data_IF_922840509415
#
_entry.id   IF_922840509415
#
_cell.length_a   1.000
_cell.length_b   1.000
_cell.length_c   1.000
_cell.angle_alpha   90.00
_cell.angle_beta   90.00
_cell.angle_gamma   90.00
#
_symmetry.space_group_name_H-M   'P 1'
#
loop_
_entity.id
_entity.type
_entity.pdbx_description
1 polymer ?
#
# COMPACT_ATOMS: atom_id res chain seq x y z
N UNK A 1 9.46 15.34 -16.50
CA UNK A 1 10.21 14.12 -15.57
C UNK A 1 9.58 13.11 -15.82
N UNK A 2 10.50 11.80 -15.92
CA UNK A 2 10.36 10.80 -15.90
C UNK A 2 8.86 10.55 -14.83
N UNK A 3 7.53 10.18 -14.78
CA UNK A 3 6.41 9.99 -14.36
C UNK A 3 7.17 8.87 -13.09
N UNK A 4 7.65 9.22 -11.71
CA UNK A 4 7.84 7.98 -10.70
C UNK A 4 7.22 6.76 -10.43
N UNK A 5 6.39 7.12 -10.98
CA UNK A 5 4.96 5.72 -10.69
C UNK A 5 4.60 5.44 -12.64
N UNK A 6 5.96 4.09 -13.23
CA UNK A 6 5.72 3.47 -14.24
C UNK A 6 5.03 2.24 -13.70
N UNK A 7 3.95 2.26 -14.34
CA UNK A 7 3.76 0.94 -14.47
C UNK A 7 4.47 -0.34 -15.29
N UNK A 8 5.09 -0.05 -16.25
CA UNK A 8 5.39 -0.86 -16.97
C UNK A 8 7.09 -1.27 -16.54
N UNK A 9 7.73 -0.15 -16.19
CA UNK A 9 9.02 -0.28 -15.21
C UNK A 9 9.35 -1.03 -14.17
N UNK A 10 7.90 -1.43 -12.93
CA UNK A 10 7.44 -2.05 -12.42
C UNK A 10 7.21 -3.25 -12.58
N UNK A 11 6.36 -3.73 -13.51
CA UNK A 11 6.01 -5.11 -14.05
C UNK A 11 7.39 -5.40 -14.95
N UNK A 12 7.94 -4.73 -15.68
CA UNK A 12 9.10 -5.69 -15.98
C UNK A 12 10.31 -6.11 -15.10
N UNK A 13 10.08 -4.92 -13.87
CA UNK A 13 11.13 -5.52 -12.98
C UNK A 13 10.73 -6.69 -11.99
N UNK A 14 9.19 -7.00 -12.01
CA UNK A 14 8.74 -7.69 -11.07
C UNK A 14 7.80 -8.59 -11.37
N UNK A 15 8.18 -9.98 -12.46
CA UNK A 15 7.74 -10.58 -13.24
C UNK A 15 6.47 -11.88 -12.11
N UNK A 16 6.61 -11.55 -11.18
CA UNK A 16 5.55 -12.66 -10.07
C UNK A 16 4.73 -11.36 -9.71
N UNK A 17 4.37 -10.55 -10.31
CA UNK A 17 3.02 -9.24 -10.01
C UNK A 17 2.25 -9.48 -10.99
N UNK A 18 1.29 -9.79 -10.63
CA UNK A 18 -0.37 -9.80 -11.63
C UNK A 18 -0.62 -8.61 -12.31
N UNK A 19 -0.50 -7.47 -11.34
CA UNK A 19 -0.70 -5.76 -12.03
C UNK A 19 -0.30 -5.61 -11.29
N UNK A 20 0.08 -3.70 -11.59
CA UNK A 20 0.50 -2.73 -10.62
C UNK A 20 -1.08 -1.57 -10.93
N UNK A 21 -1.33 -1.18 -10.07
CA UNK A 21 -2.68 0.18 -10.17
C UNK A 21 -2.13 1.01 -9.73
N UNK A 22 -2.01 2.16 -10.22
CA UNK A 22 -1.39 3.37 -9.81
C UNK A 22 -2.82 4.41 -10.21
N UNK A 23 -2.88 5.12 -8.89
CA UNK A 23 -4.00 6.39 -8.46
C UNK A 23 -3.42 7.09 -8.16
N UNK A 24 -3.67 8.77 -9.28
CA UNK A 24 -2.94 9.46 -8.31
C UNK A 24 -3.58 10.49 -6.95
N UNK A 25 -5.06 9.85 -6.32
CA UNK A 25 -5.31 10.28 -5.36
C UNK A 25 -6.24 9.00 -4.66
N UNK A 26 -6.01 8.81 -3.53
CA UNK A 26 -6.69 7.43 -2.92
C UNK A 26 -7.23 8.05 -1.45
N UNK A 27 -8.06 7.06 -1.27
CA UNK A 27 -7.87 6.90 0.57
C UNK A 27 -7.55 6.31 1.48
N UNK A 28 -7.10 5.47 0.23
CA UNK A 28 -6.50 4.26 1.07
C UNK A 28 -6.26 3.12 0.21
N UNK A 29 -4.98 3.19 -0.03
CA UNK A 29 -4.27 2.00 -0.95
C UNK A 29 -4.61 0.39 -0.47
N UNK A 30 -4.59 0.59 0.79
CA UNK A 30 -5.03 -0.85 1.90
C UNK A 30 -6.74 -1.05 1.21
N UNK A 31 -7.43 -0.24 1.36
CA UNK A 31 -8.76 0.10 0.86
C UNK A 31 -9.12 -0.28 -0.34
N UNK A 32 -8.49 -0.05 -1.13
CA UNK A 32 -8.31 -0.17 -2.78
C UNK A 32 -8.00 -1.76 -2.73
N UNK A 33 -7.11 -1.94 -2.82
CA UNK A 33 -6.33 -3.62 -2.57
C UNK A 33 -7.54 -4.43 -1.89
N UNK A 34 -8.36 -4.43 -0.67
CA UNK A 34 -8.92 -4.40 -0.20
C UNK A 34 -10.03 -5.12 -1.09
N UNK A 35 -10.65 -4.18 -1.86
CA UNK A 35 -11.95 -3.97 -2.70
C UNK A 35 -12.06 -4.50 -3.60
N UNK A 36 -10.85 -4.87 -4.35
CA UNK A 36 -10.16 -5.48 -5.31
C UNK A 36 -9.92 -7.01 -6.16
N UNK A 37 -9.23 -6.89 -4.35
CA UNK A 37 -9.05 -8.07 -4.04
C UNK A 37 -7.87 -9.51 -4.92
N UNK A 38 -7.40 -8.52 -5.88
CA UNK A 38 -6.37 -9.50 -7.16
C UNK A 38 -5.19 -9.92 -5.69
N UNK A 39 -5.08 -10.97 -6.34
CA UNK A 39 -3.31 -11.64 -5.58
C UNK A 39 -2.59 -10.83 -6.41
N UNK A 40 -1.23 -10.73 -5.63
CA UNK A 40 -0.04 -10.47 -6.45
C UNK A 40 -0.48 -9.08 -6.95
N UNK A 41 -0.52 -8.16 -6.40
CA UNK A 41 -1.20 -6.84 -7.60
C UNK A 41 -0.74 -5.86 -6.36
N UNK A 42 0.38 -4.92 -6.67
CA UNK A 42 0.72 -4.05 -5.98
C UNK A 42 -0.30 -2.84 -6.45
N UNK A 43 -0.45 -1.85 -5.46
CA UNK A 43 -1.63 -0.80 -5.15
C UNK A 43 -0.70 0.70 -4.78
N UNK A 44 -0.75 1.47 -5.38
CA UNK A 44 0.15 2.75 -5.40
C UNK A 44 -0.60 4.12 -5.36
N UNK A 45 -0.32 4.99 -4.75
CA UNK A 45 -0.44 6.53 -5.08
C UNK A 45 -0.02 7.38 -4.54
N UNK A 46 0.07 8.68 -5.36
CA UNK A 46 1.08 9.75 -4.89
C UNK A 46 0.48 10.56 -3.27
N UNK A 47 -0.55 10.16 -3.35
CA UNK A 47 -1.53 11.34 -2.30
C UNK A 47 -2.77 10.39 -1.79
N UNK A 48 -2.42 10.30 -0.19
CA UNK A 48 -3.75 9.74 0.38
C UNK A 48 -4.63 10.66 1.15
N UNK A 49 -5.63 10.44 1.21
CA UNK A 49 -6.75 11.42 2.09
C UNK A 49 -7.32 10.86 3.77
N UNK A 50 -7.13 9.36 3.31
CA UNK A 50 -7.14 8.97 4.86
C UNK A 50 -6.59 8.75 5.60
N UNK A 51 -6.61 9.14 6.76
CA UNK A 51 -6.06 9.55 8.04
C UNK A 51 -5.84 8.57 9.09
N UNK A 52 -6.33 6.84 8.60
CA UNK A 52 -6.44 5.99 9.49
C UNK A 52 -5.59 5.03 9.57
N UNK A 53 -4.75 4.55 10.22
CA UNK A 53 -4.19 3.29 10.40
C UNK A 53 -4.44 2.13 11.20
N UNK A 54 -3.88 1.43 11.71
CA UNK A 54 -4.10 -0.37 12.44
C UNK A 54 -5.05 0.60 13.86
N UNK A 55 -5.51 -0.01 14.67
CA UNK A 55 -6.47 0.37 15.54
C UNK A 55 -6.77 1.57 15.79
N UNK A 56 -7.50 1.72 14.41
CA UNK A 56 -7.87 3.46 14.48
C UNK A 56 -7.10 4.86 14.68
N UNK A 57 -6.03 4.29 14.94
CA UNK A 57 -4.88 5.65 15.38
C UNK A 57 -4.61 6.90 14.28
N UNK A 58 -4.78 7.66 14.12
CA UNK A 58 -4.35 8.42 12.54
C UNK A 58 -3.08 7.76 11.84
N UNK A 59 -3.24 7.64 10.49
CA UNK A 59 -1.69 7.83 9.89
C UNK A 59 -1.28 9.50 9.09
N UNK A 60 -0.23 9.77 8.76
CA UNK A 60 0.31 10.79 8.92
C UNK A 60 0.43 11.18 7.39
N UNK A 61 -0.74 11.35 6.49
CA UNK A 61 -0.70 11.68 5.16
C UNK A 61 -0.06 13.20 4.81
N UNK A 62 1.20 12.99 3.72
CA UNK A 62 1.89 14.29 3.55
C UNK A 62 1.12 15.03 2.90
N UNK A 63 0.61 16.50 3.10
CA UNK A 63 -0.01 17.21 2.48
C UNK A 63 1.30 18.02 0.66
N UNK A 64 2.09 17.51 0.59
CA UNK A 64 3.09 17.57 -0.41
C UNK A 64 3.13 16.33 -1.29
N UNK A 65 2.68 15.12 -0.90
CA UNK A 65 2.20 13.85 -1.55
C UNK A 65 3.56 13.09 -0.87
N UNK A 66 3.51 12.02 -1.54
CA UNK A 66 4.32 10.76 -1.17
C UNK A 66 4.05 9.69 -2.14
N UNK A 67 4.98 8.35 -1.59
CA UNK A 67 4.78 7.27 -2.37
C UNK A 67 4.07 6.20 -1.48
N UNK A 68 2.15 6.00 -1.40
CA UNK A 68 1.55 5.11 -0.64
C UNK A 68 1.38 3.53 -1.37
N UNK A 69 1.81 2.77 -0.63
CA UNK A 69 1.55 1.77 -1.37
C UNK A 69 0.79 0.45 -0.11
N UNK A 70 0.43 -0.46 -1.15
CA UNK A 70 -0.19 -1.81 -0.89
C UNK A 70 0.05 -3.02 -1.64
N UNK A 71 0.79 -4.30 -0.74
CA UNK A 71 0.87 -4.95 -1.76
C UNK A 71 -0.21 -6.14 -1.57
N UNK A 72 -1.35 -6.86 -2.18
CA UNK A 72 -2.20 -7.67 -1.63
C UNK A 72 -1.32 -9.30 -1.91
N UNK A 73 -0.95 -10.09 -1.12
CA UNK A 73 -0.75 -11.16 -1.39
C UNK A 73 -1.70 -12.05 -1.09
N UNK A 74 -2.04 -13.39 -1.83
CA UNK A 74 -2.65 -14.62 -1.10
C UNK A 74 -1.84 -15.68 -0.98
N UNK A 75 -1.33 -16.16 -0.04
CA UNK A 75 -0.47 -17.19 0.20
C UNK A 75 -0.87 -18.55 -0.37
N UNK A 76 -0.32 -18.94 -1.44
CA UNK A 76 -0.32 -20.45 -1.83
C UNK A 76 0.26 -21.45 -0.89
N UNK A 77 -0.66 -21.97 0.15
CA UNK A 77 -0.72 -22.89 0.81
C UNK A 77 -1.78 -23.66 0.99
N UNK A 78 -2.42 -24.46 0.67
CA UNK A 78 -3.23 -25.53 1.28
C UNK A 78 -3.59 -25.63 2.73
N UNK A 79 -3.89 -24.92 3.54
CA UNK A 79 -4.06 -25.55 4.89
C UNK A 79 -5.67 -25.12 4.87
N UNK A 80 -6.81 -26.16 4.73
CA UNK A 80 -8.17 -26.20 5.27
C UNK A 80 -8.02 -25.58 6.58
N UNK A 81 -9.03 -25.67 6.91
CA UNK A 81 -9.85 -25.02 8.55
C UNK A 81 -8.81 -24.21 9.05
N UNK A 82 -8.60 -22.62 8.63
CA UNK A 82 -9.13 -21.61 9.38
C UNK A 82 -9.78 -20.78 9.20
N UNK A 83 -10.75 -20.24 9.56
CA UNK A 83 -11.75 -19.25 9.46
C UNK A 83 -10.76 -17.51 9.66
N UNK A 84 -10.06 -17.31 9.53
CA UNK A 84 -9.42 -16.44 9.63
C UNK A 84 -8.76 -16.02 8.40
N UNK A 85 -9.24 -15.40 6.97
CA UNK A 85 -8.23 -15.15 5.86
C UNK A 85 -7.43 -13.80 6.54
N UNK A 86 -6.56 -13.99 7.01
CA UNK A 86 -5.36 -13.09 7.22
C UNK A 86 -4.41 -12.58 6.27
N UNK A 87 -5.44 -11.31 5.68
CA UNK A 87 -5.04 -10.46 5.06
C UNK A 87 -3.18 -10.26 5.47
N UNK A 88 -2.20 -10.64 5.12
CA UNK A 88 -0.58 -10.07 5.29
C UNK A 88 -0.50 -9.11 4.38
N UNK A 89 -1.11 -7.88 4.92
CA UNK A 89 -1.24 -6.34 4.41
C UNK A 89 0.01 -6.30 5.16
N UNK A 90 1.34 -6.29 4.26
CA UNK A 90 2.86 -5.07 4.13
C UNK A 90 2.50 -3.96 4.37
N UNK A 91 2.58 -3.22 4.93
CA UNK A 91 2.17 -1.36 4.79
C UNK A 91 3.67 -1.07 5.28
N UNK A 92 4.41 -1.39 3.62
CA UNK A 92 5.46 -0.06 3.83
C UNK A 92 5.28 1.25 3.62
N UNK A 93 4.75 2.04 4.44
CA UNK A 93 4.84 3.33 4.49
C UNK A 93 5.84 3.99 4.86
N UNK A 94 7.09 4.44 3.76
CA UNK A 94 7.70 5.49 4.13
C UNK A 94 7.57 6.26 4.85
N UNK A 95 7.33 6.12 6.26
CA UNK A 95 7.05 7.51 7.00
C UNK A 95 8.71 8.62 6.61
N UNK A 96 8.33 9.79 6.20
CA UNK A 96 8.85 10.54 6.44
C UNK A 96 9.12 11.13 7.92
N UNK A 97 9.79 10.75 8.34
CA UNK A 97 9.89 11.19 10.20
C UNK A 97 9.72 12.11 10.08
N UNK A 98 8.58 12.88 10.73
CA UNK A 98 8.81 13.77 11.07
C UNK A 98 9.56 14.26 12.55
N UNK A 99 10.29 15.10 12.62
CA UNK A 99 11.56 15.60 13.87
C UNK A 99 10.74 15.62 14.45
N UNK A 100 10.70 14.49 15.25
CA UNK A 100 10.57 14.56 16.64
C UNK A 100 10.94 15.91 17.19
N UNK A 101 10.24 16.66 17.92
CA UNK A 101 10.63 17.57 19.26
C UNK A 101 11.31 16.65 20.41
N UNK A 102 12.78 16.53 20.22
CA UNK A 102 13.49 16.24 21.57
C UNK A 102 12.37 16.68 22.95
N UNK A 103 11.94 16.16 23.32
CA UNK A 103 11.48 16.17 24.88
C UNK A 103 12.42 16.60 25.63
N UNK A 104 12.24 17.90 26.12
CA UNK A 104 13.00 18.35 27.12
C UNK A 104 12.81 17.49 28.50
#
# INVERSE_FOLDING_TARGET
MKNPLDKKIILDANPWLNDVKILDESISTQLDAKTDGQANTLYMSEKQTGIYGRFGREYYASPEGGIYMTLLLKPGGALGLCLITHYLQLQLSFQQLKHSPQRK
#
